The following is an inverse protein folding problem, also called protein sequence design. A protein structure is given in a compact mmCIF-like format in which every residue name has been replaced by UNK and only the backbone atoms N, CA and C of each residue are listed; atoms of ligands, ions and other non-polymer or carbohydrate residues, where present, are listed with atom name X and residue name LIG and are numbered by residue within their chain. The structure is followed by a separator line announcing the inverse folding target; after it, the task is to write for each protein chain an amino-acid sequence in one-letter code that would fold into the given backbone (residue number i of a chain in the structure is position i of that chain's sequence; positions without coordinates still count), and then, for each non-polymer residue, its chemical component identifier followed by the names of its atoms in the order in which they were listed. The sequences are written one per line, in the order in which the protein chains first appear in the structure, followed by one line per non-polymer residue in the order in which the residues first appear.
data_IF_213885555016
#
_entry.id   IF_213885555016
#
_cell.length_a   1.000
_cell.length_b   1.000
_cell.length_c   1.000
_cell.angle_alpha   90.00
_cell.angle_beta   90.00
_cell.angle_gamma   90.00
#
_symmetry.space_group_name_H-M   'P 1'
#
loop_
_entity.id
_entity.type
_entity.pdbx_description
1 polymer ?
#
# COMPACT_ATOMS: atom_id res chain seq x y z
N UNK A 1 22.01 48.60 43.96
CA UNK A 1 21.90 47.01 44.20
C UNK A 1 21.64 46.94 42.44
N UNK A 2 22.54 46.49 41.58
CA UNK A 2 21.77 46.63 40.38
C UNK A 2 21.85 44.75 39.91
N UNK A 3 20.51 44.25 40.04
CA UNK A 3 20.33 43.02 39.28
C UNK A 3 19.98 42.74 38.25
N UNK A 4 21.42 41.92 38.05
CA UNK A 4 22.06 41.63 36.60
C UNK A 4 20.52 40.54 36.47
N UNK A 5 19.58 40.34 35.59
CA UNK A 5 18.92 39.24 34.90
C UNK A 5 19.39 38.73 34.17
N UNK A 6 19.91 37.35 33.84
CA UNK A 6 20.56 36.67 33.38
C UNK A 6 19.89 35.67 32.96
N UNK A 7 19.32 36.09 31.31
CA UNK A 7 18.36 35.73 30.32
C UNK A 7 19.03 34.62 30.11
N UNK A 8 18.53 33.54 30.54
CA UNK A 8 19.43 31.80 30.47
C UNK A 8 18.26 31.34 28.79
N UNK A 9 19.02 31.58 28.02
CA UNK A 9 18.34 31.21 26.66
C UNK A 9 18.27 29.77 26.55
N UNK A 10 17.42 28.62 27.22
CA UNK A 10 16.99 27.26 26.77
C UNK A 10 17.23 27.67 25.37
N UNK A 11 17.99 27.23 24.83
CA UNK A 11 18.36 26.51 22.88
C UNK A 11 18.07 24.96 23.68
N UNK A 12 16.47 24.51 23.60
CA UNK A 12 15.99 24.00 23.10
C UNK A 12 16.24 23.22 21.38
N UNK A 13 17.26 22.67 21.70
CA UNK A 13 17.88 22.03 20.31
C UNK A 13 16.66 20.68 20.44
N UNK A 14 15.44 20.78 19.69
CA UNK A 14 14.62 19.95 19.26
C UNK A 14 15.54 18.62 18.65
N UNK A 15 15.62 18.22 19.40
CA UNK A 15 16.15 16.42 19.33
C UNK A 15 15.06 16.11 18.23
N UNK A 16 15.43 16.27 16.71
CA UNK A 16 14.18 15.13 16.03
C UNK A 16 14.59 13.60 16.33
N UNK A 17 13.70 13.17 16.48
CA UNK A 17 13.79 12.01 16.79
C UNK A 17 13.58 10.98 15.70
N UNK A 18 14.36 10.74 14.88
CA UNK A 18 14.78 9.76 14.17
C UNK A 18 13.71 8.26 13.91
N UNK A 19 12.69 8.19 13.35
CA UNK A 19 12.03 6.67 13.10
C UNK A 19 12.72 5.98 12.70
N UNK A 20 12.87 4.61 13.24
CA UNK A 20 13.49 3.19 13.08
C UNK A 20 12.00 2.71 12.34
N UNK A 21 12.57 1.98 11.04
CA UNK A 21 11.54 1.34 10.55
C UNK A 21 11.97 -0.18 9.92
N UNK A 22 11.44 -1.35 10.29
CA UNK A 22 11.75 -2.40 9.58
C UNK A 22 11.00 -3.03 8.18
N UNK A 23 11.55 -2.81 6.84
CA UNK A 23 11.02 -2.87 5.73
C UNK A 23 11.55 -3.94 4.62
N UNK A 24 11.30 -3.88 3.86
CA UNK A 24 12.02 -4.53 2.10
C UNK A 24 12.57 -3.43 1.08
N UNK A 25 13.14 -3.50 0.70
CA UNK A 25 13.17 -2.56 -0.88
C UNK A 25 12.41 -3.39 -1.61
N UNK A 26 11.68 -2.75 -2.46
CA UNK A 26 10.85 -3.21 -3.48
C UNK A 26 11.89 -3.14 -4.79
N UNK A 27 12.07 -1.79 -4.77
CA UNK A 27 13.28 -0.81 -6.07
C UNK A 27 13.40 -0.04 -5.63
N UNK A 28 14.36 0.82 -6.37
CA UNK A 28 15.46 1.77 -6.19
C UNK A 28 15.41 2.63 -7.64
N UNK A 29 15.28 3.84 -7.71
CA UNK A 29 15.05 4.55 -8.91
C UNK A 29 16.52 5.93 -9.01
N UNK A 30 17.12 5.56 -9.43
CA UNK A 30 18.07 6.46 -9.85
C UNK A 30 18.17 7.89 -9.81
N UNK A 31 18.65 9.19 -9.43
CA UNK A 31 18.17 10.30 -9.58
C UNK A 31 18.22 10.74 -11.49
N UNK A 32 17.26 11.41 -11.88
CA UNK A 32 18.14 12.46 -12.99
C UNK A 32 18.79 13.09 -13.04
N UNK A 33 19.53 14.26 -14.05
CA UNK A 33 20.75 14.96 -14.10
C UNK A 33 20.61 16.03 -13.09
N UNK A 34 18.88 16.66 -12.37
CA UNK A 34 18.92 17.12 -12.14
C UNK A 34 18.02 17.36 -10.80
N UNK A 35 18.29 16.13 -10.00
CA UNK A 35 17.46 15.19 -8.94
C UNK A 35 18.64 15.01 -7.86
N UNK A 36 18.94 15.55 -6.38
CA UNK A 36 19.66 15.08 -5.69
C UNK A 36 19.49 13.54 -4.72
N UNK A 37 18.54 12.83 -5.10
CA UNK A 37 18.12 12.02 -4.24
C UNK A 37 17.16 10.54 -5.18
N UNK A 38 17.56 9.15 -4.75
CA UNK A 38 17.21 8.24 -5.06
C UNK A 38 15.76 8.29 -4.81
N UNK A 39 15.11 7.28 -5.58
CA UNK A 39 13.84 7.12 -4.94
C UNK A 39 13.84 5.66 -4.31
N UNK A 40 13.20 5.18 -3.22
CA UNK A 40 13.52 3.98 -2.59
C UNK A 40 12.07 3.44 -2.63
N UNK A 41 11.92 2.33 -3.01
CA UNK A 41 10.11 1.94 -2.97
C UNK A 41 10.38 0.52 -2.12
N UNK A 42 9.36 0.60 -0.80
CA UNK A 42 9.42 -0.02 0.30
C UNK A 42 8.14 -0.89 0.25
N UNK A 43 8.56 -2.07 1.34
CA UNK A 43 7.47 -3.05 0.92
C UNK A 43 6.23 -2.41 1.90
N UNK A 44 5.78 -1.36 2.84
CA UNK A 44 4.29 -0.70 3.21
C UNK A 44 4.34 -0.01 2.36
N UNK A 45 4.69 -0.01 0.89
CA UNK A 45 4.03 1.06 -0.21
C UNK A 45 4.39 2.45 -0.12
N UNK A 46 5.35 2.81 0.87
CA UNK A 46 5.65 4.30 0.80
C UNK A 46 7.01 4.13 0.14
N UNK A 47 7.23 5.37 -0.66
CA UNK A 47 8.60 5.47 -1.26
C UNK A 47 9.63 6.96 -0.56
N UNK A 48 10.47 7.00 -0.49
CA UNK A 48 11.57 7.64 0.47
C UNK A 48 12.72 7.74 -0.62
N UNK A 49 13.30 8.75 0.49
CA UNK A 49 14.14 9.39 -0.54
C UNK A 49 15.56 9.03 0.13
N UNK A 50 16.71 9.17 -0.46
CA UNK A 50 17.80 9.20 0.33
C UNK A 50 18.83 9.90 -1.11
N UNK A 51 19.64 10.49 -0.11
CA UNK A 51 20.66 11.81 -0.78
C UNK A 51 21.49 11.21 -1.31
N UNK A 52 22.19 11.97 -3.21
CA UNK A 52 23.16 11.38 -3.51
C UNK A 52 24.69 10.59 -3.19
N UNK A 53 24.72 11.67 -2.03
CA UNK A 53 26.14 11.77 -0.95
C UNK A 53 25.87 10.86 -0.20
N UNK A 54 25.22 9.90 -0.01
CA UNK A 54 24.95 8.95 1.37
C UNK A 54 25.23 7.31 0.27
N UNK A 55 26.34 7.87 -0.34
CA UNK A 55 26.77 6.28 -1.09
C UNK A 55 27.21 4.80 -0.22
N UNK A 56 27.11 5.01 0.98
CA UNK A 56 27.21 3.95 1.98
C UNK A 56 25.54 3.33 2.06
N UNK A 57 25.10 4.07 2.25
CA UNK A 57 23.11 4.07 2.26
C UNK A 57 22.71 3.37 1.28
N UNK A 58 23.21 4.13 -0.01
CA UNK A 58 22.69 3.40 -1.28
C UNK A 58 23.18 2.07 -1.52
N UNK A 59 24.03 1.91 -1.22
CA UNK A 59 25.10 0.68 -1.38
C UNK A 59 24.22 -0.33 -0.80
N UNK A 60 24.10 -0.63 0.71
CA UNK A 60 23.19 -1.44 1.34
C UNK A 60 21.73 -1.32 0.75
N UNK A 61 21.71 -0.10 0.88
CA UNK A 61 19.51 -0.67 -0.20
C UNK A 61 19.68 -1.25 -1.36
N UNK A 62 20.91 -1.30 -2.43
CA UNK A 62 21.08 -1.96 -3.37
C UNK A 62 21.53 -3.42 -3.16
N UNK A 63 21.82 -3.65 -2.14
CA UNK A 63 22.57 -5.18 -1.86
C UNK A 63 21.39 -5.81 -0.97
N UNK A 64 20.38 -5.06 -0.21
CA UNK A 64 19.55 -5.42 0.47
C UNK A 64 18.03 -5.63 -0.95
N UNK A 65 17.62 -5.20 -1.86
CA UNK A 65 16.63 -4.89 -2.65
C UNK A 65 17.19 -6.46 -3.64
N UNK A 66 18.76 -6.32 -4.25
CA UNK A 66 19.32 -7.60 -5.27
C UNK A 66 19.35 -9.00 -4.07
N UNK A 67 19.27 -8.78 -2.89
CA UNK A 67 19.32 -10.11 -1.47
C UNK A 67 18.06 -10.42 -1.61
N UNK A 68 17.12 -9.64 -1.32
CA UNK A 68 15.80 -9.72 -0.83
C UNK A 68 15.43 -9.67 0.86
N UNK A 69 16.99 -8.64 1.73
CA UNK A 69 17.03 -8.47 2.83
C UNK A 69 16.11 -7.48 3.25
N UNK A 70 15.59 -7.64 4.42
CA UNK A 70 14.73 -7.03 5.35
C UNK A 70 16.12 -5.98 5.63
N UNK A 71 15.70 -4.24 6.17
CA UNK A 71 16.24 -3.72 6.36
C UNK A 71 15.78 -2.60 7.25
N UNK A 72 16.46 -2.18 8.34
CA UNK A 72 16.12 -1.31 9.77
C UNK A 72 16.62 0.15 8.87
N UNK A 73 15.66 0.63 8.64
CA UNK A 73 15.48 2.20 8.23
C UNK A 73 15.80 3.27 9.45
N UNK A 74 16.46 3.93 9.64
CA UNK A 74 16.32 5.20 10.17
C UNK A 74 15.60 6.66 9.58
N UNK A 75 14.74 6.69 9.72
CA UNK A 75 14.02 7.77 8.75
C UNK A 75 13.97 9.68 8.98
N UNK A 76 13.91 10.31 8.67
CA UNK A 76 13.23 11.77 9.01
C UNK A 76 12.15 11.94 9.60
N UNK A 77 11.83 12.69 10.63
CA UNK A 77 10.46 12.48 10.97
C UNK A 77 9.13 13.34 10.32
N UNK A 78 9.14 12.80 9.25
CA UNK A 78 8.23 13.83 8.11
C UNK A 78 6.66 13.07 8.10
N UNK A 79 6.60 11.66 8.87
CA UNK A 79 5.49 10.66 8.65
C UNK A 79 4.63 11.17 9.37
N UNK A 80 4.75 11.85 10.27
CA UNK A 80 3.36 12.59 11.17
C UNK A 80 2.18 13.18 10.23
N UNK A 81 2.11 13.81 8.83
CA UNK A 81 1.04 14.09 7.71
C UNK A 81 0.82 12.86 7.07
N UNK A 82 -0.86 12.56 7.81
CA UNK A 82 -1.61 12.07 7.06
C UNK A 82 -2.23 12.44 5.73
N UNK A 83 -1.54 13.14 4.96
CA UNK A 83 -1.61 13.88 3.72
C UNK A 83 -0.81 13.21 3.06
N UNK A 84 -2.09 13.19 2.01
CA UNK A 84 -1.49 12.36 0.77
C UNK A 84 -0.47 12.68 -0.51
N UNK A 85 -0.75 14.23 0.26
CA UNK A 85 0.01 14.87 -0.36
C UNK A 85 1.47 15.25 0.21
N UNK A 86 1.63 14.87 1.49
CA UNK A 86 2.64 14.96 2.28
C UNK A 86 4.36 14.56 1.54
N UNK A 87 5.21 15.66 1.60
CA UNK A 87 6.62 14.94 1.15
C UNK A 87 7.18 13.20 1.96
N UNK A 88 8.05 13.32 1.06
CA UNK A 88 8.19 11.67 1.53
C UNK A 88 9.24 11.91 2.63
N UNK A 89 9.41 10.60 3.47
CA UNK A 89 10.67 10.46 4.10
C UNK A 89 12.18 10.66 3.90
N UNK A 90 13.15 11.13 4.21
CA UNK A 90 14.05 10.76 4.24
C UNK A 90 14.83 10.44 4.83
N UNK A 91 15.92 8.99 4.13
CA UNK A 91 16.38 7.81 4.61
C UNK A 91 17.82 8.20 5.43
N UNK A 92 18.08 8.43 6.79
CA UNK A 92 19.02 8.86 7.10
C UNK A 92 20.30 7.57 7.42
N UNK A 93 19.61 6.83 7.81
CA UNK A 93 20.73 5.21 7.98
C UNK A 93 20.11 3.93 7.87
N UNK A 94 20.84 3.27 6.85
CA UNK A 94 20.02 1.74 6.93
C UNK A 94 21.04 0.58 7.51
N UNK A 95 20.32 -0.15 8.54
CA UNK A 95 21.01 -1.36 8.60
C UNK A 95 20.76 -2.41 7.87
N UNK A 96 21.36 -3.81 7.47
CA UNK A 96 21.42 -4.51 6.55
C UNK A 96 20.28 -5.51 7.90
N UNK A 97 19.27 -6.29 8.00
CA UNK A 97 19.36 -7.53 8.56
C UNK A 97 19.50 -9.15 8.13
N UNK A 98 20.13 -9.82 8.68
CA UNK A 98 20.27 -11.59 8.55
C UNK A 98 18.77 -12.05 8.22
N UNK A 99 17.85 -11.60 8.73
CA UNK A 99 16.76 -12.22 8.23
C UNK A 99 16.26 -12.05 6.82
N UNK A 100 16.13 -12.72 6.41
CA UNK A 100 15.73 -12.72 4.86
C UNK A 100 13.84 -12.33 4.52
N UNK A 101 13.44 -11.69 3.85
CA UNK A 101 12.28 -11.34 4.03
C UNK A 101 11.25 -12.72 3.45
N UNK A 102 10.35 -12.96 4.66
CA UNK A 102 9.49 -14.21 3.80
C UNK A 102 8.96 -13.77 2.89
N UNK A 103 8.85 -12.47 2.32
CA UNK A 103 8.12 -12.53 1.09
C UNK A 103 9.43 -12.58 -0.18
N UNK A 104 9.23 -13.67 -0.60
CA UNK A 104 9.88 -13.91 -1.92
C UNK A 104 10.12 -12.92 -2.71
N UNK A 105 11.16 -12.34 -2.53
CA UNK A 105 11.37 -10.70 -4.16
C UNK A 105 10.92 -12.04 -5.14
N UNK A 106 10.51 -11.43 -6.33
CA UNK A 106 10.21 -12.30 -7.20
C UNK A 106 11.89 -12.22 -8.58
N UNK A 107 12.03 -13.26 -8.56
CA UNK A 107 13.28 -13.68 -9.06
C UNK A 107 12.37 -13.23 -10.65
N UNK A 108 13.33 -12.21 -11.37
CA UNK A 108 13.17 -11.27 -13.08
C UNK A 108 13.10 -12.72 -14.09
N UNK A 109 13.28 -14.04 -13.31
CA UNK A 109 13.32 -15.15 -14.69
C UNK A 109 11.52 -14.66 -15.28
N UNK A 110 11.68 -14.75 -16.82
CA UNK A 110 10.77 -14.57 -17.62
C UNK A 110 9.21 -15.32 -17.46
N UNK A 111 8.58 -14.78 -16.84
CA UNK A 111 7.10 -14.90 -16.81
C UNK A 111 6.91 -16.12 -18.07
N UNK A 112 6.37 -17.22 -17.88
CA UNK A 112 6.19 -18.06 -19.03
C UNK A 112 4.71 -17.62 -19.36
N UNK A 113 4.89 -16.90 -20.34
CA UNK A 113 3.58 -16.79 -21.29
C UNK A 113 2.18 -17.63 -20.64
N UNK A 114 1.48 -16.86 -19.95
CA UNK A 114 0.12 -17.43 -20.03
C UNK A 114 -0.80 -17.17 -20.78
N UNK A 115 -0.79 -18.27 -21.25
CA UNK A 115 -1.26 -18.33 -22.76
C UNK A 115 -2.92 -18.60 -23.27
N UNK A 116 -3.16 -18.26 -21.85
CA UNK A 116 -5.08 -18.55 -22.23
C UNK A 116 -5.18 -17.71 -20.73
N UNK A 117 -5.67 -16.34 -21.34
CA UNK A 117 -6.49 -15.79 -20.16
C UNK A 117 -7.78 -15.19 -20.80
N UNK A 118 -8.68 -16.24 -20.63
CA UNK A 118 -10.29 -15.42 -21.15
C UNK A 118 -11.06 -15.37 -19.53
N UNK A 119 -9.81 -15.71 -18.73
CA UNK A 119 -10.35 -15.66 -17.20
C UNK A 119 -9.55 -14.24 -16.59
N UNK A 120 -10.38 -13.68 -15.96
CA UNK A 120 -8.84 -12.52 -14.89
C UNK A 120 -8.39 -13.60 -14.16
N UNK A 121 -7.37 -13.67 -14.07
CA UNK A 121 -6.17 -14.64 -13.59
C UNK A 121 -6.58 -14.09 -11.45
N UNK A 122 -6.53 -13.02 -11.15
CA UNK A 122 -6.74 -12.28 -10.00
C UNK A 122 -7.57 -12.76 -9.38
N UNK A 123 -9.39 -13.28 -9.91
CA UNK A 123 -10.47 -13.45 -9.57
C UNK A 123 -11.14 -14.93 -9.43
N UNK A 124 -10.51 -15.02 -7.90
CA UNK A 124 -10.73 -16.54 -7.68
C UNK A 124 -11.97 -16.80 -6.97
N UNK A 125 -13.06 -15.64 -6.81
CA UNK A 125 -14.05 -15.89 -5.79
C UNK A 125 -14.81 -14.87 -7.07
N UNK A 126 -16.58 -15.25 -6.43
CA UNK A 126 -17.27 -13.72 -6.84
C UNK A 126 -17.28 -12.58 -6.36
N UNK A 127 -17.60 -11.25 -7.09
CA UNK A 127 -17.92 -10.60 -6.03
C UNK A 127 -19.36 -10.21 -6.04
N UNK A 128 -19.73 -9.64 -4.73
CA UNK A 128 -21.12 -9.56 -4.15
C UNK A 128 -21.51 -8.15 -5.17
N UNK A 129 -22.76 -8.29 -5.94
CA UNK A 129 -23.65 -6.93 -6.69
C UNK A 129 -24.58 -6.65 -5.87
N UNK A 130 -24.50 -5.57 -5.24
CA UNK A 130 -25.44 -4.73 -3.66
C UNK A 130 -26.28 -3.70 -4.79
N UNK A 131 -28.00 -4.32 -5.50
CA UNK A 131 -28.61 -2.98 -5.68
C UNK A 131 -29.12 -2.24 -4.81
N UNK A 132 -29.23 -2.41 -3.89
CA UNK A 132 -30.02 -1.72 -2.82
C UNK A 132 -28.68 -0.50 -2.16
N UNK A 133 -29.10 0.67 -2.70
CA UNK A 133 -28.38 1.66 -2.18
C UNK A 133 -28.13 2.39 -0.40
N UNK A 134 -29.01 1.41 0.13
CA UNK A 134 -29.30 1.37 1.21
C UNK A 134 -28.48 0.19 2.18
N UNK A 135 -28.78 -0.88 1.41
CA UNK A 135 -27.23 -1.52 1.90
C UNK A 135 -25.92 -1.50 1.65
N UNK A 136 -25.84 -1.23 0.46
CA UNK A 136 -24.58 -0.29 0.03
C UNK A 136 -23.66 0.14 1.04
N UNK A 137 -24.48 1.61 2.15
CA UNK A 137 -24.56 2.09 2.77
C UNK A 137 -23.77 1.78 4.57
N UNK A 138 -24.84 0.97 4.45
CA UNK A 138 -24.63 0.11 5.91
C UNK A 138 -23.65 -0.71 5.63
N UNK A 139 -23.25 -1.51 4.20
CA UNK A 139 -21.55 -2.42 4.43
C UNK A 139 -20.67 -1.34 4.68
N UNK A 140 -20.51 -0.21 3.77
CA UNK A 140 -19.66 0.87 3.44
C UNK A 140 -19.29 1.39 5.16
N UNK A 141 -20.22 1.83 6.02
CA UNK A 141 -20.50 2.59 7.36
C UNK A 141 -20.16 1.55 8.43
N UNK A 142 -20.03 0.14 8.29
CA UNK A 142 -19.17 -0.69 8.99
C UNK A 142 -18.39 -0.80 9.09
N UNK A 143 -17.54 -0.47 8.32
CA UNK A 143 -16.28 -0.36 8.04
C UNK A 143 -15.60 -0.22 9.32
N UNK A 144 -14.34 -0.16 9.75
CA UNK A 144 -13.95 0.16 10.88
C UNK A 144 -12.94 1.21 10.70
N UNK A 145 -13.52 2.34 11.56
CA UNK A 145 -13.02 3.82 11.65
C UNK A 145 -11.90 4.15 12.63
N UNK A 146 -11.90 3.55 13.71
CA UNK A 146 -11.08 3.74 14.47
C UNK A 146 -9.27 2.91 14.35
N UNK A 147 -8.88 3.07 13.20
CA UNK A 147 -7.69 2.89 13.12
C UNK A 147 -6.58 3.61 13.02
N UNK A 148 -5.52 3.10 13.32
CA UNK A 148 -4.55 3.63 13.62
C UNK A 148 -4.13 5.00 12.61
N UNK A 149 -3.62 5.99 12.86
CA UNK A 149 -2.95 6.99 12.25
C UNK A 149 -1.66 6.38 10.85
N UNK A 150 -1.29 6.02 11.36
CA UNK A 150 0.42 4.96 10.59
C UNK A 150 -0.24 3.95 10.22
N UNK A 151 -1.59 3.46 10.41
CA UNK A 151 -1.85 2.10 9.85
C UNK A 151 -1.79 1.92 8.29
N UNK A 152 -1.14 0.76 7.33
CA UNK A 152 -0.96 1.16 5.64
C UNK A 152 -1.92 0.46 5.17
N UNK A 153 -2.11 1.08 3.96
CA UNK A 153 -3.60 0.70 3.51
C UNK A 153 -3.97 -0.39 3.11
N UNK A 154 -2.68 -1.38 2.71
CA UNK A 154 -3.17 -2.83 2.52
C UNK A 154 -3.82 -3.46 4.01
N UNK A 155 -3.10 -3.19 5.23
CA UNK A 155 -3.88 -4.03 6.28
C UNK A 155 -5.08 -3.16 6.36
N UNK A 156 -5.33 -1.86 6.41
CA UNK A 156 -6.90 -1.28 6.55
C UNK A 156 -8.30 -2.34 5.28
N UNK A 157 -7.45 -2.33 3.84
CA UNK A 157 -8.09 -2.56 3.48
C UNK A 157 -8.87 -3.95 3.45
N UNK A 158 -7.44 -5.02 3.91
CA UNK A 158 -7.89 -6.69 4.41
C UNK A 158 -8.86 -6.84 5.64
N UNK A 159 -8.72 -5.92 6.73
CA UNK A 159 -9.60 -5.34 7.51
C UNK A 159 -10.73 -5.43 7.18
N UNK A 160 -11.04 -4.19 6.59
CA UNK A 160 -12.62 -3.74 6.03
C UNK A 160 -13.26 -5.05 5.04
N UNK A 161 -12.08 -5.54 4.61
CA UNK A 161 -13.03 -6.43 3.37
C UNK A 161 -13.19 -7.76 3.95
N UNK A 162 -12.85 -8.34 5.56
CA UNK A 162 -13.18 -9.27 6.16
C UNK A 162 -14.25 -8.38 7.10
N UNK A 163 -14.22 -8.03 7.60
CA UNK A 163 -15.61 -7.20 8.39
C UNK A 163 -16.63 -6.95 7.49
N UNK A 164 -16.84 -6.69 5.78
CA UNK A 164 -17.72 -6.70 5.42
C UNK A 164 -18.96 -7.76 5.10
N UNK A 165 -17.93 -8.77 5.31
CA UNK A 165 -18.42 -10.41 5.50
C UNK A 165 -19.14 -11.08 6.62
N UNK A 166 -19.51 -9.99 7.54
CA UNK A 166 -20.37 -10.23 8.70
C UNK A 166 -21.91 -9.94 8.04
N UNK A 167 -21.76 -9.13 6.78
CA UNK A 167 -23.15 -8.54 6.18
C UNK A 167 -23.55 -9.96 5.38
N UNK A 168 -25.05 -10.09 5.35
CA UNK A 168 -25.78 -10.68 4.20
C UNK A 168 -26.42 -9.83 3.11
N UNK A 169 -26.53 -10.03 1.97
CA UNK A 169 -27.33 -9.55 1.17
C UNK A 169 -28.33 -10.64 0.28
N UNK A 170 -29.43 -10.78 0.16
CA UNK A 170 -30.46 -11.87 -0.81
C UNK A 170 -29.61 -13.30 0.11
N UNK A 171 -29.50 -13.33 1.17
CA UNK A 171 -29.16 -14.64 1.61
C UNK A 171 -27.77 -15.27 1.84
N UNK A 172 -26.84 -13.97 1.19
CA UNK A 172 -25.23 -14.69 1.29
C UNK A 172 -25.10 -13.56 1.98
N UNK A 173 -22.89 -14.10 2.28
CA UNK A 173 -22.41 -13.58 3.11
C UNK A 173 -22.19 -12.24 2.00
N UNK A 174 -21.98 -10.84 1.97
CA UNK A 174 -21.09 -9.95 0.82
C UNK A 174 -20.09 -10.49 1.07
N UNK A 175 -19.18 -10.41 -0.50
CA UNK A 175 -18.17 -10.54 -0.74
C UNK A 175 -17.31 -9.50 -1.78
N UNK A 176 -16.27 -9.00 -1.03
CA UNK A 176 -16.15 -7.85 -1.83
C UNK A 176 -14.52 -8.39 -2.47
N UNK A 177 -14.37 -7.70 -3.09
CA UNK A 177 -12.81 -7.82 -4.22
C UNK A 177 -12.03 -6.88 -3.55
N UNK A 178 -10.92 -6.90 -4.20
CA UNK A 178 -9.78 -5.81 -3.72
C UNK A 178 -9.31 -5.13 -5.32
N UNK A 179 -9.45 -3.78 -5.15
CA UNK A 179 -8.78 -2.68 -6.13
C UNK A 179 -7.66 -2.21 -5.77
N UNK A 180 -6.43 -2.21 -6.47
CA UNK A 180 -5.22 -1.80 -6.14
C UNK A 180 -4.73 -0.91 -7.46
N UNK A 181 -4.32 1.03 -6.61
CA UNK A 181 -4.15 1.64 -7.80
C UNK A 181 -2.40 1.64 -7.37
N UNK A 182 -2.04 1.79 -8.76
CA UNK A 182 -0.44 2.03 -8.62
C UNK A 182 0.01 2.74 -9.42
N UNK A 183 0.93 3.74 -8.75
CA UNK A 183 1.51 4.43 -9.54
C UNK A 183 2.47 4.49 -9.94
N UNK A 184 2.44 5.19 -10.97
CA UNK A 184 4.10 4.91 -12.52
C UNK A 184 5.02 5.73 -11.98
N UNK A 185 6.43 4.87 -11.92
CA UNK A 185 7.46 6.26 -11.60
C UNK A 185 7.24 7.05 -12.54
N UNK A 186 6.75 7.32 -13.51
CA UNK A 186 6.62 8.71 -14.31
C UNK A 186 5.57 9.70 -13.15
N UNK A 187 4.75 9.23 -12.70
CA UNK A 187 3.93 10.04 -11.86
C UNK A 187 4.69 10.21 -10.53
N UNK A 188 5.47 8.55 -9.87
CA UNK A 188 6.05 9.12 -8.42
C UNK A 188 7.32 10.36 -9.01
N UNK A 189 8.07 10.62 -9.93
CA UNK A 189 8.64 11.39 -10.16
C UNK A 189 8.54 12.61 -10.31
N UNK A 190 7.00 13.28 -11.30
CA UNK A 190 6.53 14.57 -11.70
C UNK A 190 5.99 14.90 -10.39
N UNK A 191 5.50 14.25 -9.22
CA UNK A 191 4.99 14.59 -8.32
C UNK A 191 5.43 14.49 -6.87
N UNK A 192 6.67 13.75 -7.18
CA UNK A 192 7.13 13.53 -5.54
C UNK A 192 6.14 12.64 -5.08
N UNK A 193 5.54 11.87 -5.34
CA UNK A 193 4.63 11.49 -4.54
C UNK A 193 5.21 10.11 -3.84
N UNK A 194 4.48 10.41 -2.35
CA UNK A 194 5.29 9.58 -1.11
C UNK A 194 4.41 7.86 -1.30
N UNK A 195 3.68 7.40 -1.99
CA UNK A 195 3.52 6.22 -2.69
C UNK A 195 2.96 5.80 -3.76
N UNK A 196 3.73 4.08 -3.81
CA UNK A 196 3.48 3.41 -4.90
C UNK A 196 2.64 2.37 -5.09
N UNK A 197 1.65 2.12 -4.16
CA UNK A 197 0.35 1.75 -4.18
C UNK A 197 -0.45 2.24 -3.15
N UNK A 198 -1.97 1.94 -3.58
CA UNK A 198 -3.03 2.36 -2.56
C UNK A 198 -4.07 1.00 -2.60
N UNK A 199 -4.81 0.19 -2.04
CA UNK A 199 -5.86 -0.46 -1.81
C UNK A 199 -7.17 -0.29 -1.11
N UNK A 200 -8.30 -0.85 -1.45
CA UNK A 200 -9.52 -0.59 -1.28
C UNK A 200 -9.78 -1.86 -1.49
N UNK A 201 -10.73 -2.34 -0.80
CA UNK A 201 -12.19 -3.26 -1.14
C UNK A 201 -13.25 -2.64 -1.77
N UNK A 202 -13.52 -2.90 -3.05
CA UNK A 202 -14.72 -3.40 -3.78
C UNK A 202 -16.04 -3.74 -3.93
N UNK A 203 -16.83 -3.78 -4.46
CA UNK A 203 -17.79 -4.07 -4.72
C UNK A 203 -19.36 -4.06 -5.81
N UNK A 204 -19.99 -4.73 -6.71
CA UNK A 204 -20.38 -3.75 -7.72
C UNK A 204 -21.70 -3.77 -7.33
N UNK A 205 -22.28 -2.63 -7.71
CA UNK A 205 -23.65 -2.05 -7.13
C UNK A 205 -24.41 -1.68 -8.68
N UNK A 206 -25.62 -2.85 -8.81
CA UNK A 206 -25.99 -2.44 -10.07
C UNK A 206 -24.90 -2.86 -11.80
N UNK A 207 -24.30 -3.80 -11.29
CA UNK A 207 -23.14 -3.95 -12.08
C UNK A 207 -22.08 -2.84 -12.56
N UNK A 208 -22.39 -2.01 -11.97
CA UNK A 208 -20.91 -0.89 -11.34
C UNK A 208 -20.03 -1.16 -10.05
N UNK A 209 -18.75 -1.24 -10.47
CA UNK A 209 -18.05 -1.46 -9.62
C UNK A 209 -17.96 0.04 -8.63
N UNK A 210 -18.05 -0.28 -7.16
CA UNK A 210 -18.36 1.10 -5.81
C UNK A 210 -16.23 0.43 -5.26
N UNK A 211 -16.03 1.17 -4.87
CA UNK A 211 -15.11 1.21 -4.38
C UNK A 211 -15.15 1.92 -2.92
N UNK A 212 -14.97 0.97 -1.76
CA UNK A 212 -15.33 1.26 -0.55
C UNK A 212 -14.01 1.44 0.61
N UNK A 213 -13.61 2.63 0.36
CA UNK A 213 -12.05 3.26 0.96
C UNK A 213 -13.25 4.42 2.13
N UNK A 214 -13.54 3.27 3.11
CA UNK A 214 -13.75 4.43 4.01
C UNK A 214 -12.58 5.70 4.99
N UNK A 215 -11.52 5.46 4.73
CA UNK A 215 -10.43 6.65 5.14
C UNK A 215 -10.76 7.78 4.34
N UNK A 216 -10.85 7.57 3.18
CA UNK A 216 -10.53 9.16 2.07
C UNK A 216 -12.00 9.24 1.77
N UNK A 217 -13.20 8.30 1.14
CA UNK A 217 -14.04 8.66 0.89
C UNK A 217 -15.38 8.54 1.93
N UNK A 218 -16.33 9.40 2.20
CA UNK A 218 -17.81 9.27 2.66
C UNK A 218 -18.74 8.20 2.49
N UNK A 219 -18.94 8.02 1.72
CA UNK A 219 -19.27 6.66 0.94
C UNK A 219 -19.14 6.54 0.04
N UNK A 220 -19.66 5.11 0.03
CA UNK A 220 -18.94 3.93 -1.95
C UNK A 220 -18.95 5.04 -2.87
N UNK A 221 -17.54 4.72 -3.32
CA UNK A 221 -17.24 5.66 -4.61
C UNK A 221 -17.39 4.77 -5.96
N UNK A 222 -17.25 5.76 -7.02
CA UNK A 222 -16.66 5.19 -8.28
C UNK A 222 -15.70 5.12 -8.10
N UNK A 223 -15.12 4.32 -9.09
CA UNK A 223 -13.52 4.03 -9.34
C UNK A 223 -13.05 5.09 -9.73
N UNK A 224 -13.35 6.21 -10.68
CA UNK A 224 -13.20 7.38 -11.02
C UNK A 224 -12.46 8.20 -10.29
N UNK A 225 -14.04 8.72 -9.57
CA UNK A 225 -13.73 9.49 -7.90
C UNK A 225 -13.12 9.49 -7.33
N UNK A 226 -12.38 7.97 -6.67
CA UNK A 226 -11.77 7.52 -6.01
C UNK A 226 -10.11 7.37 -6.17
N UNK A 227 -9.95 7.25 -7.94
CA UNK A 227 -8.41 7.60 -8.55
C UNK A 227 -8.61 8.86 -8.25
N UNK A 228 -9.23 9.83 -9.01
CA UNK A 228 -8.73 11.05 -8.96
C UNK A 228 -8.57 11.72 -7.38
N UNK A 229 -8.77 11.30 -6.21
CA UNK A 229 -8.57 11.43 -5.12
C UNK A 229 -7.11 11.45 -5.32
N UNK A 230 -6.42 10.71 -5.45
CA UNK A 230 -4.80 10.14 -5.25
C UNK A 230 -3.95 10.84 -6.84
N UNK A 231 -4.53 11.08 -7.75
CA UNK A 231 -3.77 11.29 -9.23
C UNK A 231 -4.22 13.21 -9.19
N UNK A 232 -3.44 13.79 -9.08
CA UNK A 232 -3.67 14.63 -9.30
C UNK A 232 -3.77 15.28 -10.81
N UNK A 233 -2.42 15.09 -11.54
CA UNK A 233 -2.83 15.20 -12.79
C UNK A 233 -4.65 15.16 -13.62
N UNK A 234 -5.56 14.49 -12.71
CA UNK A 234 -6.64 13.72 -12.76
C UNK A 234 -6.37 12.75 -14.85
N UNK A 235 -5.59 12.30 -14.68
CA UNK A 235 -5.34 11.29 -15.62
C UNK A 235 -6.11 9.95 -15.58
N UNK A 236 -7.09 9.30 -16.40
CA UNK A 236 -7.56 8.20 -16.26
C UNK A 236 -6.37 6.93 -16.19
N UNK A 237 -6.81 6.07 -15.00
CA UNK A 237 -5.65 5.26 -14.46
C UNK A 237 -6.14 3.99 -15.68
N UNK A 238 -4.78 3.40 -16.42
CA UNK A 238 -4.70 2.09 -17.23
C UNK A 238 -5.65 1.02 -16.43
N UNK A 239 -6.26 0.48 -16.88
CA UNK A 239 -6.81 -1.41 -16.21
C UNK A 239 -5.46 -2.08 -16.81
N UNK A 240 -4.77 -2.80 -15.99
CA UNK A 240 -4.20 -4.18 -16.08
C UNK A 240 -5.19 -5.41 -15.51
N UNK A 241 -4.75 -6.51 -15.96
CA UNK A 241 -5.11 -7.87 -15.88
C UNK A 241 -4.03 -8.47 -14.84
N UNK A 242 -2.97 -8.30 -14.97
CA UNK A 242 -1.61 -8.89 -14.18
C UNK A 242 -0.60 -7.90 -14.15
N UNK A 243 0.08 -8.08 -12.62
CA UNK A 243 1.02 -7.19 -11.85
C UNK A 243 1.99 -6.96 -13.43
N UNK A 244 2.86 -7.78 -14.27
CA UNK A 244 3.74 -7.07 -14.83
C UNK A 244 3.33 -6.22 -16.17
N UNK A 245 2.19 -6.17 -16.40
CA UNK A 245 1.57 -4.40 -16.98
C UNK A 245 2.19 -3.65 -16.68
N UNK A 246 1.44 -3.56 -15.45
CA UNK A 246 2.21 -2.05 -14.44
C UNK A 246 3.72 -2.34 -14.45
N UNK A 247 4.50 -3.27 -13.93
CA UNK A 247 5.64 -3.26 -13.74
C UNK A 247 6.87 -3.02 -15.00
N UNK A 248 6.49 -3.34 -16.16
CA UNK A 248 7.01 -3.74 -17.48
C UNK A 248 6.81 -1.99 -18.00
N UNK A 249 5.39 -1.04 -17.76
CA UNK A 249 5.34 -0.07 -18.58
C UNK A 249 5.43 1.73 -17.49
N UNK A 250 6.42 1.42 -16.89
CA UNK A 250 6.57 2.38 -15.77
C UNK A 250 6.51 3.69 -16.09
N UNK A 251 6.45 3.77 -17.59
CA UNK A 251 6.29 5.50 -18.19
C UNK A 251 5.07 5.47 -18.71
N UNK A 252 4.29 4.58 -18.85
CA UNK A 252 2.80 4.54 -19.54
C UNK A 252 2.13 4.92 -18.57
N UNK A 253 1.70 6.39 -18.66
CA UNK A 253 0.24 7.34 -18.08
C UNK A 253 0.77 7.47 -16.79
N UNK A 254 -0.24 7.90 -15.87
CA UNK A 254 0.22 7.84 -14.61
C UNK A 254 0.02 6.76 -13.32
N UNK A 255 -0.77 6.16 -14.01
CA UNK A 255 -1.18 5.13 -12.96
C UNK A 255 -2.21 3.73 -13.58
N UNK A 256 -1.53 2.50 -12.91
CA UNK A 256 -2.86 1.34 -13.14
C UNK A 256 -3.96 1.20 -12.14
N UNK A 257 -4.51 0.45 -12.61
CA UNK A 257 -5.84 -0.29 -11.56
C UNK A 257 -5.59 -2.00 -12.19
N UNK A 258 -5.61 -2.66 -11.00
CA UNK A 258 -5.92 -4.16 -10.86
C UNK A 258 -7.20 -4.18 -10.40
N UNK A 259 -7.94 -5.14 -10.56
CA UNK A 259 -8.59 -5.75 -9.38
C UNK A 259 -8.45 -7.63 -9.22
N UNK A 260 -8.46 -7.64 -8.26
CA UNK A 260 -8.52 -8.99 -7.78
C UNK A 260 -9.92 -9.38 -6.84
N UNK A 261 -9.79 -10.60 -6.41
CA UNK A 261 -10.10 -11.57 -5.60
C UNK A 261 -9.89 -11.15 -3.83
N UNK A 262 -10.37 -10.77 -2.83
CA UNK A 262 -10.61 -10.29 -1.30
C UNK A 262 -9.03 -10.89 -0.80
N UNK A 263 -8.51 -12.20 -1.00
CA UNK A 263 -7.67 -13.00 -0.66
C UNK A 263 -5.97 -12.19 -0.46
N UNK A 264 -5.71 -11.57 -1.63
CA UNK A 264 -4.57 -11.12 -1.56
C UNK A 264 -4.26 -9.88 -0.28
N UNK A 265 -3.51 -9.92 0.02
CA UNK A 265 -2.83 -8.95 1.39
C UNK A 265 -1.91 -7.73 0.61
N UNK A 266 -0.94 -8.32 0.04
CA UNK A 266 -0.28 -7.20 -0.29
C UNK A 266 0.18 -7.39 -1.72
N UNK A 267 0.95 -6.47 -2.76
CA UNK A 267 1.58 -6.36 -4.36
C UNK A 267 2.19 -7.71 -4.45
N UNK A 268 3.07 -8.33 -3.57
CA UNK A 268 3.91 -9.13 -4.03
C UNK A 268 3.06 -10.44 -4.06
N UNK A 269 1.56 -10.66 -3.44
CA UNK A 269 1.10 -11.78 -4.09
C UNK A 269 0.52 -12.17 -5.27
N UNK A 270 -0.22 -10.36 -5.44
CA UNK A 270 -0.38 -10.50 -7.30
C UNK A 270 1.24 -11.19 -7.95
N UNK A 271 2.05 -10.35 -8.04
CA UNK A 271 3.24 -10.42 -8.74
C UNK A 271 3.39 -12.36 -8.30
N UNK A 272 3.37 -12.89 -7.50
CA UNK A 272 3.81 -14.15 -7.02
C UNK A 272 2.44 -15.05 -7.74
N UNK A 273 1.30 -14.73 -7.74
CA UNK A 273 0.54 -15.32 -8.44
C UNK A 273 0.62 -15.65 -10.00
N UNK A 274 1.17 -14.48 -10.36
CA UNK A 274 1.33 -14.73 -11.86
C UNK A 274 2.61 -15.40 -12.41
N UNK A 275 3.46 -15.32 -11.31
CA UNK A 275 5.07 -16.03 -11.60
C UNK A 275 4.61 -17.46 -12.17
N UNK A 276 3.83 -17.83 -10.68
CA UNK A 276 3.63 -19.31 -10.24
C UNK A 276 2.41 -20.12 -10.27
N UNK A 277 1.48 -19.22 -11.30
CA UNK A 277 0.11 -19.47 -10.87
C UNK A 277 -0.77 -20.19 -9.85
N UNK A 278 -0.10 -19.40 -8.69
CA UNK A 278 -0.79 -20.04 -7.57
C UNK A 278 -1.64 -19.05 -6.83
N UNK A 279 -3.21 -19.83 -7.23
CA UNK A 279 -4.39 -18.83 -7.06
C UNK A 279 -4.78 -18.53 -5.22
N UNK A 280 -4.77 -17.46 -5.14
CA UNK A 280 -5.30 -17.36 -3.18
C UNK A 280 -7.13 -17.64 -2.80
N UNK A 281 -7.23 -18.46 -2.76
CA UNK A 281 -8.70 -18.66 -2.86
C UNK A 281 -9.20 -18.65 -1.18
N UNK A 282 -8.57 -18.49 -0.59
CA UNK A 282 -9.19 -18.45 1.18
C UNK A 282 -8.14 -17.69 1.87
N UNK A 283 -8.53 -17.06 2.96
CA UNK A 283 -7.78 -16.29 3.83
C UNK A 283 -6.93 -16.53 4.77
N UNK A 284 -5.66 -16.28 4.95
CA UNK A 284 -4.55 -15.99 5.62
C UNK A 284 -5.30 -16.14 7.06
N UNK A 285 -5.20 -16.41 8.17
CA UNK A 285 -5.14 -16.50 9.75
C UNK A 285 -4.10 -15.83 9.96
N UNK A 286 -2.78 -15.65 9.84
CA UNK A 286 -1.55 -15.12 9.92
C UNK A 286 -1.72 -13.94 9.29
N UNK A 287 -2.80 -13.10 8.03
CA UNK A 287 -1.98 -12.03 7.16
C UNK A 287 -3.13 -11.14 8.00
N UNK A 288 -4.66 -11.93 8.60
CA UNK A 288 -5.94 -11.28 9.31
C UNK A 288 -5.23 -10.80 10.61
N UNK A 289 -4.37 -11.81 11.22
CA UNK A 289 -3.95 -11.38 12.33
C UNK A 289 -2.70 -10.13 12.46
N UNK A 290 -2.37 -10.12 11.87
CA UNK A 290 -1.46 -9.14 11.64
C UNK A 290 -1.80 -7.69 11.08
N UNK A 291 -3.03 -7.54 9.90
CA UNK A 291 -3.72 -6.46 9.68
C UNK A 291 -4.24 -6.34 10.50
N UNK A 292 -5.34 -6.94 11.35
CA UNK A 292 -5.98 -6.40 12.50
C UNK A 292 -5.34 -5.38 13.83
N UNK A 293 -3.73 -6.05 14.03
CA UNK A 293 -2.50 -5.81 14.97
C UNK A 293 -2.57 -4.36 14.62
N UNK A 294 -2.10 -4.49 13.34
CA UNK A 294 -1.18 -2.94 12.83
C UNK A 294 -2.09 -1.76 12.64
N UNK A 295 -3.37 -2.39 12.10
CA UNK A 295 -4.15 -1.61 11.82
C UNK A 295 -5.40 -0.93 12.93
N UNK A 296 -5.73 -1.61 13.77
CA UNK A 296 -6.31 -1.63 15.06
C UNK A 296 -5.53 -1.45 16.53
N UNK A 297 -4.33 -1.81 16.79
CA UNK A 297 -3.59 -2.35 17.71
C UNK A 297 -3.36 -3.56 18.40
N UNK A 298 -2.75 -3.89 19.38
CA UNK A 298 -2.79 -4.71 19.61
C UNK A 298 -3.95 -5.64 21.10
N UNK A 299 -4.79 -4.65 21.58
CA UNK A 299 -5.93 -4.44 21.96
C UNK A 299 -7.31 -4.88 21.48
N UNK A 300 -6.96 -5.29 19.95
CA UNK A 300 -8.20 -5.89 19.49
C UNK A 300 -8.52 -7.08 19.26
N UNK A 301 -10.25 -7.66 19.50
CA UNK A 301 -10.07 -8.92 19.43
C UNK A 301 -9.65 -9.57 18.12
N UNK A 302 -8.89 -10.84 18.37
CA UNK A 302 -8.56 -11.38 17.12
C UNK A 302 -9.84 -12.24 16.42
N UNK A 303 -10.14 -12.16 15.03
CA UNK A 303 -10.96 -12.40 14.35
C UNK A 303 -10.50 -14.13 14.05
N UNK A 304 -11.76 -15.12 14.59
CA UNK A 304 -11.72 -16.35 14.23
C UNK A 304 -12.17 -16.93 13.57
N UNK A 305 -11.67 -17.38 12.47
CA UNK A 305 -12.02 -18.00 11.02
C UNK A 305 -12.77 -19.00 10.78
N UNK A 306 -12.75 -19.66 12.20
CA UNK A 306 -13.33 -21.08 11.83
C UNK A 306 -15.17 -20.73 12.72
N UNK A 307 -15.81 -19.64 11.90
CA UNK A 307 -17.18 -19.49 12.35
C UNK A 307 -17.82 -18.93 11.65
#
# INVERSE_FOLDING_TARGET
MKTIFACLLMVFSTMTMAETLRLGVVDVLEPLENENFYAVFATDGQVYDVHINDTEVIAAIKDAQKSGLEVEFETSDHTKALDVLAQRSEILGVKLLTSEFKVPVASKNQAKGIKDLDRDPLMTDYISDIGDSNTLNNVFRAQKTGMRKRSQCYNRAHVWSYEMRNYSYNGRRVQPGKVWLFFTKKYIRAYRYKWWFHVSPYVNSNGVKKVMDRRYMQQPADLRYWTNYFIQSQQECRRAKVYTDYERNPQLGHCFVIFTSVHYWQPWQIEKNEENGTLQTQWSDYELRIAYRDALGRRYRRPNLNK
#
